data_IF_952876790430
#
_entry.id   IF_952876790430
#
_cell.length_a   1.000
_cell.length_b   1.000
_cell.length_c   1.000
_cell.angle_alpha   90.00
_cell.angle_beta   90.00
_cell.angle_gamma   90.00
#
_symmetry.space_group_name_H-M   'P 1'
#
loop_
_entity.id
_entity.type
_entity.pdbx_description
1 polymer ?
#
# COMPACT_ATOMS: atom_id res chain seq x y z
N UNK A 1 -53.06 14.51 -21.41
CA UNK A 1 -52.15 13.44 -20.80
C UNK A 1 -50.67 13.69 -20.93
N UNK A 2 -50.15 15.27 -19.74
CA UNK A 2 -49.30 15.52 -19.45
C UNK A 2 -49.17 15.99 -17.85
N UNK A 3 -48.71 15.33 -17.36
CA UNK A 3 -48.64 15.35 -16.28
C UNK A 3 -47.74 14.60 -14.80
N UNK A 4 -46.47 14.03 -15.51
CA UNK A 4 -45.84 13.14 -14.84
C UNK A 4 -44.57 13.23 -15.32
N UNK A 5 -43.81 14.21 -15.82
CA UNK A 5 -42.76 14.48 -16.35
C UNK A 5 -42.56 15.47 -15.61
N UNK A 6 -42.87 16.56 -15.24
CA UNK A 6 -42.50 17.59 -14.67
C UNK A 6 -42.15 17.52 -12.95
N UNK A 7 -42.43 16.45 -12.35
CA UNK A 7 -42.20 16.27 -11.22
C UNK A 7 -40.48 15.11 -10.87
N UNK A 8 -40.64 14.86 -11.90
CA UNK A 8 -39.18 13.84 -12.01
C UNK A 8 -37.83 15.32 -11.90
N UNK A 9 -38.15 16.22 -12.69
CA UNK A 9 -37.04 17.74 -12.90
C UNK A 9 -37.05 18.46 -11.88
N UNK A 10 -37.74 18.68 -11.35
CA UNK A 10 -37.95 19.49 -9.73
C UNK A 10 -36.59 18.99 -8.77
N UNK A 11 -36.67 17.89 -8.84
CA UNK A 11 -36.05 17.52 -7.42
C UNK A 11 -34.52 17.53 -8.00
N UNK A 12 -34.34 17.35 -9.08
CA UNK A 12 -32.75 17.44 -9.58
C UNK A 12 -32.01 19.25 -9.28
N UNK A 13 -32.95 19.91 -9.46
CA UNK A 13 -32.88 21.13 -9.25
C UNK A 13 -32.28 21.72 -8.01
N UNK A 14 -33.13 21.06 -6.91
CA UNK A 14 -32.72 21.42 -5.43
C UNK A 14 -31.50 20.54 -4.80
N UNK A 15 -30.79 19.74 -5.29
CA UNK A 15 -29.14 18.89 -5.42
C UNK A 15 -28.29 19.31 -5.78
N UNK A 16 -28.18 21.34 -6.69
CA UNK A 16 -27.28 21.90 -6.68
C UNK A 16 -26.43 22.43 -5.55
N UNK A 17 -26.65 22.76 -4.65
CA UNK A 17 -26.08 23.11 -3.28
C UNK A 17 -25.86 22.06 -2.80
N UNK A 18 -25.96 20.89 -2.55
CA UNK A 18 -25.49 19.64 -1.79
C UNK A 18 -24.23 19.43 -2.87
N UNK A 19 -24.27 19.22 -4.15
CA UNK A 19 -23.53 19.08 -4.89
C UNK A 19 -22.07 19.96 -4.87
N UNK A 20 -22.57 21.19 -5.34
CA UNK A 20 -21.52 21.95 -4.51
C UNK A 20 -20.76 22.10 -3.45
N UNK A 21 -21.51 22.07 -2.23
CA UNK A 21 -20.62 21.68 -1.05
C UNK A 21 -19.77 20.37 -0.87
N UNK A 22 -20.53 18.81 -1.77
CA UNK A 22 -19.26 17.98 -1.85
C UNK A 22 -18.40 18.52 -3.04
N UNK A 23 -18.43 18.52 -4.06
CA UNK A 23 -17.36 19.28 -4.48
C UNK A 23 -16.36 19.69 -3.75
N UNK A 24 -16.86 21.18 -3.25
CA UNK A 24 -15.67 21.79 -2.37
C UNK A 24 -14.73 20.98 -1.43
N UNK A 25 -15.72 20.21 -0.33
CA UNK A 25 -15.11 19.08 0.48
C UNK A 25 -14.17 18.58 -0.25
N UNK A 26 -14.53 17.54 -1.53
CA UNK A 26 -13.26 17.14 -1.91
C UNK A 26 -12.27 17.85 -2.81
N UNK A 27 -12.48 19.02 -3.15
CA UNK A 27 -11.49 20.02 -3.06
C UNK A 27 -10.55 20.00 -2.29
N UNK A 28 -10.94 19.91 -1.62
CA UNK A 28 -10.39 20.98 -0.28
C UNK A 28 -9.23 19.64 0.60
N UNK A 29 -10.58 18.58 0.53
CA UNK A 29 -9.30 16.90 1.13
C UNK A 29 -8.35 16.58 0.34
N UNK A 30 -8.68 16.81 -0.84
CA UNK A 30 -7.80 16.37 -2.33
C UNK A 30 -6.23 17.22 -2.29
N UNK A 31 -6.56 18.42 -1.58
CA UNK A 31 -5.52 19.35 -1.97
C UNK A 31 -4.59 19.65 -0.66
N UNK A 32 -5.43 19.20 0.82
CA UNK A 32 -5.01 18.81 1.84
C UNK A 32 -4.07 17.88 1.49
N UNK A 33 -5.21 16.49 1.19
CA UNK A 33 -3.98 15.49 0.93
C UNK A 33 -2.48 15.46 0.14
N UNK A 34 -2.55 16.05 -1.21
CA UNK A 34 -1.42 16.74 -2.09
C UNK A 34 -0.56 17.35 -1.35
N UNK A 35 -1.05 18.23 -0.88
CA UNK A 35 0.10 19.33 0.18
C UNK A 35 0.74 18.12 1.34
N UNK A 36 -0.18 17.36 1.68
CA UNK A 36 0.51 16.24 3.02
C UNK A 36 1.22 15.65 2.34
N UNK A 37 1.00 14.77 1.21
CA UNK A 37 1.76 13.85 0.18
C UNK A 37 2.82 14.64 -0.40
N UNK A 38 2.96 15.54 -0.59
CA UNK A 38 4.30 16.27 -1.08
C UNK A 38 5.29 16.61 -0.11
N UNK A 39 4.58 16.93 0.95
CA UNK A 39 5.83 17.50 2.11
C UNK A 39 6.14 16.06 2.88
N UNK A 40 5.09 14.67 2.85
CA UNK A 40 5.82 13.81 3.25
C UNK A 40 6.88 13.03 2.13
N UNK A 41 7.00 13.80 0.97
CA UNK A 41 7.66 12.87 -0.30
C UNK A 41 9.28 13.52 -0.18
N UNK A 42 9.01 15.00 -0.15
CA UNK A 42 10.01 15.77 0.15
C UNK A 42 11.09 15.36 1.39
N UNK A 43 9.93 15.17 2.47
CA UNK A 43 11.08 14.90 3.94
C UNK A 43 11.50 13.23 3.66
N UNK A 44 10.55 12.42 3.00
CA UNK A 44 10.71 10.95 2.81
C UNK A 44 12.41 11.10 1.98
N UNK A 45 12.61 11.97 0.75
CA UNK A 45 13.51 11.54 -0.42
C UNK A 45 14.52 12.34 0.15
N UNK A 46 14.59 13.19 1.23
CA UNK A 46 15.79 13.93 1.66
C UNK A 46 16.61 13.00 2.72
N UNK A 47 15.41 12.66 3.51
CA UNK A 47 16.18 11.59 4.50
C UNK A 47 16.66 10.27 3.32
N UNK A 48 16.26 9.70 2.69
CA UNK A 48 16.22 8.41 1.49
C UNK A 48 17.68 9.06 0.92
N UNK A 49 18.13 10.11 0.55
CA UNK A 49 19.23 10.26 -0.03
C UNK A 49 20.13 10.45 0.88
N UNK A 50 20.02 10.75 2.57
CA UNK A 50 21.15 10.82 3.48
C UNK A 50 21.42 9.84 3.94
N UNK A 51 20.44 8.86 4.00
CA UNK A 51 20.48 7.65 4.01
C UNK A 51 21.66 6.31 2.98
N UNK A 52 20.97 6.76 1.68
CA UNK A 52 21.69 6.56 0.33
C UNK A 52 23.25 6.83 0.58
N UNK A 53 23.43 7.57 1.10
CA UNK A 53 24.59 8.75 0.91
C UNK A 53 25.86 7.49 2.19
N UNK A 54 25.06 7.58 3.24
CA UNK A 54 25.70 6.22 4.41
C UNK A 54 25.77 5.10 3.91
N UNK A 55 25.08 4.53 3.36
CA UNK A 55 24.71 3.19 2.77
C UNK A 55 25.05 2.67 1.61
N UNK A 56 26.02 3.72 0.60
CA UNK A 56 27.15 3.75 -0.33
C UNK A 56 28.85 3.06 0.33
N UNK A 57 28.72 3.68 1.78
CA UNK A 57 29.84 3.20 2.31
C UNK A 57 29.33 2.10 3.04
N UNK A 58 28.34 1.69 3.31
CA UNK A 58 27.69 0.61 4.30
C UNK A 58 26.90 -0.45 3.95
N UNK A 59 26.82 -0.65 1.90
CA UNK A 59 26.23 -1.83 1.78
C UNK A 59 26.99 -3.06 1.39
N UNK A 60 28.51 -2.37 1.32
CA UNK A 60 29.07 -3.81 1.81
C UNK A 60 29.34 -4.73 2.98
N UNK A 61 28.76 -3.72 4.28
CA UNK A 61 28.71 -4.59 5.40
C UNK A 61 27.43 -4.94 5.86
N UNK A 62 26.22 -5.09 5.34
CA UNK A 62 25.12 -6.23 5.84
C UNK A 62 24.36 -5.92 4.29
N UNK A 63 24.00 -7.18 3.31
CA UNK A 63 23.11 -6.96 2.59
C UNK A 63 21.57 -7.55 2.86
N UNK A 64 21.52 -7.78 4.23
CA UNK A 64 20.44 -7.62 4.83
C UNK A 64 19.41 -6.77 4.95
N UNK A 65 20.04 -5.46 5.05
CA UNK A 65 19.77 -4.26 5.11
C UNK A 65 18.60 -3.82 4.00
N UNK A 66 19.60 -4.18 2.81
CA UNK A 66 18.84 -3.99 1.28
C UNK A 66 17.50 -4.58 1.28
N UNK A 67 17.29 -6.27 2.15
CA UNK A 67 15.93 -7.03 1.85
C UNK A 67 14.85 -6.29 2.84
N UNK A 68 14.98 -6.24 3.99
CA UNK A 68 14.57 -5.11 5.12
C UNK A 68 14.20 -3.95 4.73
N UNK A 69 15.09 -3.38 3.69
CA UNK A 69 14.30 -1.74 3.48
C UNK A 69 13.60 -2.02 1.98
N UNK A 70 13.69 -2.74 1.13
CA UNK A 70 12.49 -2.98 0.25
C UNK A 70 11.17 -3.50 0.73
N UNK A 71 11.19 -4.80 1.78
CA UNK A 71 10.34 -4.79 2.01
C UNK A 71 9.34 -3.65 2.72
N UNK A 72 9.96 -3.14 3.67
CA UNK A 72 9.44 -2.12 4.41
C UNK A 72 8.87 -1.07 3.57
N UNK A 73 9.31 -0.69 2.63
CA UNK A 73 9.32 0.25 1.46
C UNK A 73 7.95 -0.46 0.50
N UNK A 74 8.01 -1.72 0.04
CA UNK A 74 6.86 -2.16 -0.87
C UNK A 74 5.71 -1.95 0.17
N UNK A 75 5.86 -2.24 1.44
CA UNK A 75 4.15 -2.34 2.41
C UNK A 75 3.64 -1.10 2.29
N UNK A 76 4.72 0.14 2.91
CA UNK A 76 4.79 1.27 3.01
C UNK A 76 3.66 1.72 1.48
N UNK A 77 4.22 1.77 0.34
CA UNK A 77 4.03 2.12 -1.15
C UNK A 77 3.11 1.64 -1.01
N UNK A 78 2.72 0.03 -0.74
CA UNK A 78 1.24 -0.81 -1.34
C UNK A 78 0.20 -0.50 -0.36
N UNK A 79 0.35 0.04 1.27
CA UNK A 79 -0.28 0.11 1.79
C UNK A 79 -1.03 2.13 1.42
N UNK A 80 -0.20 2.89 1.19
CA UNK A 80 -0.31 4.39 1.05
C UNK A 80 -0.86 4.53 -0.41
N UNK A 81 -1.29 3.49 -1.39
CA UNK A 81 -2.18 3.83 -2.39
C UNK A 81 -3.56 3.16 -1.96
N UNK A 82 -4.32 3.72 -1.85
CA UNK A 82 -5.84 3.69 -1.70
C UNK A 82 -6.90 2.79 -3.18
N UNK A 83 -6.95 1.58 -3.23
CA UNK A 83 -7.38 0.80 -4.37
C UNK A 83 -8.98 1.57 -4.42
N UNK A 84 -8.78 2.82 -5.39
CA UNK A 84 -10.31 3.40 -5.55
C UNK A 84 -10.97 2.43 -6.75
N UNK A 85 -12.85 2.20 -6.89
CA UNK A 85 -13.61 1.56 -7.33
C UNK A 85 -13.79 1.78 -8.39
N UNK A 86 -13.43 3.42 -8.79
CA UNK A 86 -14.06 3.65 -9.80
C UNK A 86 -12.80 4.03 -10.70
N UNK A 87 -11.20 3.38 -10.10
CA UNK A 87 -9.71 3.14 -11.25
C UNK A 87 -9.90 1.66 -11.49
N UNK A 88 -10.34 1.04 -10.21
CA UNK A 88 -10.09 -0.55 -10.66
C UNK A 88 -10.94 -0.83 -12.18
N UNK A 89 -11.79 0.03 -11.99
CA UNK A 89 -12.85 -0.52 -13.33
C UNK A 89 -12.40 -0.06 -14.70
N UNK A 90 -11.62 1.37 -14.31
CA UNK A 90 -10.51 2.06 -16.01
C UNK A 90 -9.66 1.48 -15.90
N UNK A 91 -8.62 1.17 -14.76
CA UNK A 91 -7.57 0.44 -15.41
C UNK A 91 -7.50 -0.84 -14.41
N UNK A 92 -8.13 -1.68 -14.89
CA UNK A 92 -8.74 -3.39 -14.62
C UNK A 92 -7.13 -3.83 -15.73
N UNK A 93 -7.07 -3.55 -17.09
CA UNK A 93 -6.35 -4.12 -17.48
C UNK A 93 -4.95 -3.98 -17.37
N UNK A 94 -4.41 -2.62 -16.69
CA UNK A 94 -3.11 -2.10 -16.15
C UNK A 94 -2.86 -2.64 -15.07
N UNK A 95 -4.28 -3.03 -14.18
CA UNK A 95 -3.80 -3.36 -12.77
C UNK A 95 -3.64 -5.00 -13.16
N UNK A 96 -4.05 -5.35 -13.58
CA UNK A 96 -3.84 -6.97 -14.31
C UNK A 96 -2.22 -6.78 -14.67
N UNK A 97 -1.55 -6.31 -15.66
CA UNK A 97 -0.45 -6.72 -15.91
C UNK A 97 0.32 -6.32 -14.58
N UNK A 98 0.08 -5.25 -14.31
CA UNK A 98 0.62 -4.94 -12.85
C UNK A 98 1.08 -6.35 -12.03
N UNK A 99 -0.27 -6.72 -11.57
CA UNK A 99 -0.27 -7.99 -10.88
C UNK A 99 0.33 -9.23 -11.53
N UNK A 100 0.55 -9.31 -12.54
CA UNK A 100 0.98 -10.38 -13.22
C UNK A 100 2.56 -10.26 -13.21
N UNK A 101 2.98 -8.75 -13.68
CA UNK A 101 4.61 -8.50 -13.59
C UNK A 101 4.36 -9.10 -11.96
N UNK A 102 4.23 -8.59 -10.65
CA UNK A 102 3.93 -8.92 -9.53
C UNK A 102 4.50 -10.29 -9.36
N UNK A 103 3.52 -11.13 -9.91
CA UNK A 103 3.20 -12.45 -9.20
C UNK A 103 4.40 -13.38 -10.50
N UNK A 104 4.95 -12.81 -11.56
CA UNK A 104 6.04 -13.05 -12.07
C UNK A 104 7.44 -13.27 -11.68
N UNK A 105 7.27 -11.98 -10.82
CA UNK A 105 8.85 -11.65 -9.91
C UNK A 105 8.91 -12.48 -8.53
N UNK A 106 7.43 -12.92 -8.08
CA UNK A 106 7.43 -13.45 -6.94
C UNK A 106 7.62 -14.98 -7.08
N UNK A 107 7.54 -15.27 -8.57
CA UNK A 107 7.34 -16.94 -8.49
C UNK A 107 8.87 -17.44 -9.29
N UNK A 108 9.54 -16.02 -9.90
CA UNK A 108 11.14 -16.05 -10.30
C UNK A 108 11.66 -15.91 -8.96
N UNK A 109 11.76 -14.92 -7.93
CA UNK A 109 12.67 -14.87 -6.58
C UNK A 109 12.10 -16.44 -5.97
N UNK A 110 10.69 -17.23 -6.02
CA UNK A 110 11.05 -18.43 -5.44
C UNK A 110 11.90 -19.27 -5.65
N UNK A 111 11.90 -19.37 -6.90
CA UNK A 111 12.46 -20.47 -7.95
C UNK A 111 14.06 -20.50 -7.82
N UNK A 112 14.45 -18.93 -8.10
CA UNK A 112 15.90 -18.86 -7.27
C UNK A 112 16.38 -19.56 -5.66
N UNK A 113 15.10 -18.77 -4.68
CA UNK A 113 15.12 -19.19 -3.36
C UNK A 113 15.22 -20.85 -3.28
N UNK A 114 14.46 -21.03 -4.64
CA UNK A 114 14.41 -23.17 -4.14
C UNK A 114 15.83 -23.48 -4.77
N UNK A 115 16.48 -23.33 -5.69
CA UNK A 115 17.75 -23.79 -6.47
C UNK A 115 19.10 -23.33 -5.43
N UNK A 116 18.71 -22.43 -4.60
CA UNK A 116 20.03 -22.49 -3.54
C UNK A 116 19.48 -22.65 -2.29
N UNK A 117 18.38 -23.13 -1.81
CA UNK A 117 17.89 -23.96 -0.70
C UNK A 117 18.27 -25.72 -0.68
N UNK A 118 18.01 -26.03 -2.49
CA UNK A 118 18.81 -27.56 -3.15
C UNK A 118 20.42 -27.35 -3.16
N UNK A 119 20.69 -26.20 -3.17
CA UNK A 119 22.43 -26.37 -3.23
C UNK A 119 22.86 -26.35 -1.49
N UNK A 120 22.26 -26.22 -0.92
CA UNK A 120 22.70 -26.25 0.69
C UNK A 120 22.23 -27.39 1.27
N UNK A 121 21.49 -28.28 0.80
CA UNK A 121 20.70 -30.06 1.15
C UNK A 121 19.53 -29.45 2.10
N UNK A 122 19.20 -28.07 2.16
CA UNK A 122 17.75 -27.96 3.12
C UNK A 122 16.68 -27.80 2.00
N UNK A 123 15.93 -28.82 2.90
CA UNK A 123 14.38 -29.63 2.38
C UNK A 123 13.77 -28.34 2.08
N UNK A 124 12.92 -27.95 0.75
CA UNK A 124 11.84 -26.69 0.55
C UNK A 124 11.14 -27.00 1.91
N UNK A 125 10.18 -28.28 2.42
CA UNK A 125 9.28 -28.01 3.34
C UNK A 125 9.63 -27.34 4.38
N UNK A 126 11.10 -28.03 5.03
CA UNK A 126 11.79 -27.23 6.47
C UNK A 126 11.72 -25.82 6.61
N UNK A 127 11.82 -25.23 5.14
CA UNK A 127 12.50 -23.65 4.82
C UNK A 127 11.15 -23.12 5.46
N UNK A 128 10.21 -23.88 4.44
CA UNK A 128 8.42 -22.95 4.22
C UNK A 128 7.89 -22.93 5.78
N UNK A 129 8.34 -24.14 6.31
CA UNK A 129 7.49 -24.22 7.46
C UNK A 129 8.27 -23.37 8.92
N UNK A 130 9.48 -22.65 8.50
CA UNK A 130 10.36 -21.83 9.60
C UNK A 130 9.51 -20.68 8.62
N UNK A 131 9.58 -20.75 7.60
CA UNK A 131 9.47 -19.37 7.10
C UNK A 131 7.97 -18.39 7.88
N UNK A 132 7.28 -19.72 7.45
CA UNK A 132 5.81 -19.56 7.91
C UNK A 132 5.31 -19.41 9.43
N UNK A 133 6.45 -20.21 10.51
CA UNK A 133 6.27 -19.83 11.49
C UNK A 133 6.42 -18.40 12.30
N UNK A 134 7.83 -18.00 11.18
CA UNK A 134 8.18 -16.93 11.66
C UNK A 134 6.98 -15.52 11.40
N UNK A 135 6.57 -15.83 10.20
CA UNK A 135 5.30 -14.87 9.81
C UNK A 135 4.49 -14.93 10.52
N UNK A 136 4.00 -16.24 10.92
CA UNK A 136 2.66 -15.98 11.78
C UNK A 136 3.26 -15.76 12.54
N UNK A 137 4.27 -15.69 13.48
CA UNK A 137 4.68 -15.03 15.03
C UNK A 137 4.56 -13.58 14.57
N UNK A 138 5.45 -12.66 13.68
CA UNK A 138 5.24 -11.57 13.31
C UNK A 138 3.83 -10.62 13.45
N UNK A 139 2.96 -11.85 12.85
CA UNK A 139 1.55 -11.68 12.41
C UNK A 139 0.75 -11.66 13.62
N UNK A 140 1.25 -12.59 14.44
CA UNK A 140 0.21 -12.40 15.92
C UNK A 140 1.24 -11.57 16.76
N UNK A 141 2.24 -11.56 16.75
CA UNK A 141 2.80 -10.09 17.49
C UNK A 141 2.30 -9.04 17.15
N UNK A 142 2.15 -8.04 15.95
CA UNK A 142 1.44 -6.96 15.38
C UNK A 142 0.07 -7.12 15.43
N UNK A 143 -0.79 -8.56 15.47
CA UNK A 143 -2.03 -8.56 15.93
C UNK A 143 -2.37 -7.98 17.19
N UNK A 144 -1.71 -8.48 17.76
CA UNK A 144 -1.75 -8.20 19.29
C UNK A 144 -1.40 -6.68 20.16
N UNK A 145 -0.19 -6.03 18.84
CA UNK A 145 0.23 -4.80 19.46
C UNK A 145 -0.77 -3.88 18.58
N UNK A 146 -1.32 -4.31 17.85
CA UNK A 146 -2.43 -3.53 17.06
C UNK A 146 -3.74 -3.41 17.00
N UNK A 147 -3.83 -4.32 18.26
CA UNK A 147 -5.23 -4.63 18.78
C UNK A 147 -4.90 -3.47 20.18
N UNK A 148 -4.06 -3.11 20.68
CA UNK A 148 -3.70 -2.15 21.87
C UNK A 148 -3.52 -1.27 21.81
N UNK A 149 -2.63 -0.62 20.02
CA UNK A 149 -2.81 0.34 19.54
C UNK A 149 -3.84 0.83 19.01
N UNK A 150 -4.89 0.01 17.91
CA UNK A 150 -5.76 0.46 17.80
C UNK A 150 -6.76 0.94 18.63
N UNK A 151 -6.94 0.15 19.58
CA UNK A 151 -7.73 0.69 20.88
C UNK A 151 -7.82 2.17 21.49
N UNK A 152 -5.92 2.21 21.44
CA UNK A 152 -5.78 3.52 21.71
C UNK A 152 -5.43 4.70 20.89
N UNK A 153 -5.77 4.61 19.68
CA UNK A 153 -6.24 5.46 18.75
C UNK A 153 -7.38 5.83 19.14
N UNK A 154 -8.30 4.96 18.81
CA UNK A 154 -10.10 5.14 19.29
C UNK A 154 -10.47 5.63 20.02
N UNK A 155 -9.81 5.54 21.31
CA UNK A 155 -9.84 5.99 22.80
C UNK A 155 -9.20 7.89 22.74
N UNK A 156 -8.44 7.87 22.00
CA UNK A 156 -8.01 9.78 22.22
C UNK A 156 -9.24 10.45 21.30
N UNK A 157 -10.12 10.60 21.61
CA UNK A 157 -11.27 11.62 21.55
C UNK A 157 -11.72 12.29 22.46
#
# INVERSE_FOLDING_TARGET
MTQTDDALTAEVSDATPAKATIRDTIETTLDTAKESANKALVTASEAARETARKTAEGIEANPLSVLVGGVALGVLAGALIPRGDSETRLLKPVGRKITDTARGAVEAAKDAGKAELAGIGLSRAAASDTAGKLVLTVLTALATAGVSAAKSAATKQ
#
